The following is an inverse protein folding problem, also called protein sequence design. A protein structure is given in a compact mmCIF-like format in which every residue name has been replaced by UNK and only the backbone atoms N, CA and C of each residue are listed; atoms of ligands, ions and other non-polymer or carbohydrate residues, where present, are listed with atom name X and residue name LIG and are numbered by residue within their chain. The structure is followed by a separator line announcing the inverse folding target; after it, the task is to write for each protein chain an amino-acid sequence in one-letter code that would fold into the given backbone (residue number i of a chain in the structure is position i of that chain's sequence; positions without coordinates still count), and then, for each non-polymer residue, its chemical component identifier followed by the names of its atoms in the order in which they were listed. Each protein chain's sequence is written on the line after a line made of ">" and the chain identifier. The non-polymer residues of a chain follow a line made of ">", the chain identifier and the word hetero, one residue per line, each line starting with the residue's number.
data_IF_697697848341
#
_entry.id   IF_697697848341
#
_cell.length_a   1.000
_cell.length_b   1.000
_cell.length_c   1.000
_cell.angle_alpha   90.00
_cell.angle_beta   90.00
_cell.angle_gamma   90.00
#
_symmetry.space_group_name_H-M   'P 1'
#
loop_
_entity.id
_entity.type
_entity.pdbx_description
1 polymer ?
#
# COMPACT_ATOMS: atom_id res chain seq x y z
N UNK A 1 1.11 14.13 21.79
CA UNK A 1 1.16 14.79 20.64
C UNK A 1 0.39 13.46 19.47
N UNK A 2 0.26 12.48 19.76
CA UNK A 2 -0.55 11.40 19.36
C UNK A 2 -1.97 11.48 19.84
N UNK A 3 -2.83 12.27 20.68
CA UNK A 3 -3.72 12.36 21.26
C UNK A 3 -5.00 13.01 20.28
N UNK A 4 -4.64 13.88 19.13
CA UNK A 4 -5.39 14.87 18.68
C UNK A 4 -5.71 14.27 17.11
N UNK A 5 -4.89 13.64 16.54
CA UNK A 5 -5.20 12.78 15.52
C UNK A 5 -5.64 11.96 15.36
N UNK A 6 -5.79 11.24 16.70
CA UNK A 6 -6.59 10.01 16.95
C UNK A 6 -8.39 10.16 17.90
N UNK A 7 -8.24 11.66 18.24
CA UNK A 7 -9.69 11.93 18.43
C UNK A 7 -10.41 12.18 17.47
N UNK A 8 -9.88 12.40 16.30
CA UNK A 8 -10.85 13.18 15.11
C UNK A 8 -11.07 11.64 14.46
N UNK A 9 -10.21 10.78 14.73
CA UNK A 9 -10.71 9.72 13.91
C UNK A 9 -11.41 8.62 14.50
N UNK A 10 -11.40 8.62 15.87
CA UNK A 10 -12.45 8.21 16.60
C UNK A 10 -13.57 8.41 16.83
N UNK A 11 -14.07 10.19 16.55
CA UNK A 11 -15.28 10.84 16.22
C UNK A 11 -15.45 9.91 15.03
N UNK A 12 -15.17 9.79 13.70
CA UNK A 12 -15.81 9.36 12.78
C UNK A 12 -15.87 7.43 12.47
N UNK A 13 -15.26 7.03 13.54
CA UNK A 13 -15.44 5.57 13.30
C UNK A 13 -16.21 4.71 14.02
N UNK A 14 -17.54 5.65 14.47
CA UNK A 14 -18.58 5.61 14.78
C UNK A 14 -19.41 3.42 14.50
N UNK A 15 -19.21 3.87 13.17
CA UNK A 15 -20.74 3.13 12.24
C UNK A 15 -20.15 1.99 12.48
N UNK A 16 -18.53 1.21 13.28
CA UNK A 16 -18.26 0.14 13.28
C UNK A 16 -17.71 -0.52 14.55
N UNK A 17 -17.88 0.10 15.26
CA UNK A 17 -17.73 -0.33 16.60
C UNK A 17 -18.24 -1.73 17.29
N UNK A 18 -19.56 -2.25 16.78
CA UNK A 18 -19.88 -3.24 17.20
C UNK A 18 -19.93 -4.26 16.51
N UNK A 19 -18.69 -3.96 14.95
CA UNK A 19 -18.29 -4.69 14.04
C UNK A 19 -17.00 -4.83 13.95
N UNK A 20 -16.06 -5.02 14.74
CA UNK A 20 -14.76 -4.22 14.06
C UNK A 20 -13.81 -4.86 13.39
N UNK A 21 -14.46 -6.12 13.16
CA UNK A 21 -13.60 -7.18 12.30
C UNK A 21 -14.34 -6.51 10.74
N UNK A 22 -15.19 -5.95 10.62
CA UNK A 22 -15.70 -5.05 9.28
C UNK A 22 -15.21 -3.75 9.15
N UNK A 23 -14.52 -2.59 10.06
CA UNK A 23 -14.10 -1.35 10.43
C UNK A 23 -13.01 -1.07 9.16
N UNK A 24 -12.13 -1.79 8.70
CA UNK A 24 -11.22 -1.54 8.19
C UNK A 24 -11.97 -2.03 6.27
N UNK A 25 -11.90 -0.74 5.77
CA UNK A 25 -12.65 -1.72 4.60
C UNK A 25 -12.46 -1.15 3.49
N UNK A 26 -11.07 -0.47 2.94
CA UNK A 26 -10.78 0.65 1.75
C UNK A 26 -11.23 0.05 0.68
N UNK A 27 -11.45 1.19 -0.55
CA UNK A 27 -12.61 1.33 -1.37
C UNK A 27 -13.67 1.11 -1.10
N UNK A 28 -14.30 0.40 -0.12
CA UNK A 28 -15.66 0.60 0.44
C UNK A 28 -16.32 2.04 0.41
N UNK A 29 -17.99 1.84 0.09
CA UNK A 29 -18.47 3.10 0.12
C UNK A 29 -19.15 3.66 1.05
N UNK A 30 -18.92 2.91 2.13
CA UNK A 30 -19.28 3.32 3.83
C UNK A 30 -17.90 3.35 4.50
N UNK A 31 -16.65 3.16 3.99
CA UNK A 31 -15.94 3.64 4.97
C UNK A 31 -15.70 4.92 5.32
N UNK A 32 -14.98 4.41 6.85
CA UNK A 32 -15.52 5.87 7.50
C UNK A 32 -13.88 6.31 8.53
N UNK A 33 -12.56 5.79 7.84
CA UNK A 33 -11.42 5.65 8.57
C UNK A 33 -10.77 4.53 9.11
N UNK A 34 -9.42 4.50 8.79
CA UNK A 34 -8.42 3.92 9.71
C UNK A 34 -8.61 3.23 10.98
N UNK A 35 -8.22 1.78 10.69
CA UNK A 35 -8.28 1.24 12.39
C UNK A 35 -6.87 1.22 12.44
N UNK A 36 -6.73 1.81 13.80
CA UNK A 36 -4.81 1.96 14.20
C UNK A 36 -4.75 -0.15 14.66
N UNK A 37 -3.59 -0.30 14.28
CA UNK A 37 -3.03 -1.96 14.48
C UNK A 37 -1.66 -1.37 15.62
N UNK A 38 -0.99 -2.66 16.01
CA UNK A 38 0.37 -2.21 16.24
C UNK A 38 1.14 -3.51 15.40
N UNK A 39 2.05 -3.00 15.77
CA UNK A 39 3.28 -4.28 15.27
C UNK A 39 4.74 -3.63 14.79
N UNK A 40 5.61 -4.61 14.67
CA UNK A 40 7.10 -3.81 14.50
C UNK A 40 7.66 -5.21 13.20
N UNK A 41 8.82 -4.62 12.31
CA UNK A 41 9.03 -5.56 11.49
C UNK A 41 10.72 -5.26 10.85
N UNK A 42 11.66 -5.74 11.19
CA UNK A 42 12.91 -5.72 9.70
C UNK A 42 12.89 -6.25 8.82
N UNK A 43 13.50 -5.61 8.05
CA UNK A 43 14.09 -6.01 6.54
C UNK A 43 15.57 -5.77 6.73
N UNK A 44 16.19 -6.73 6.19
CA UNK A 44 17.87 -6.88 5.90
C UNK A 44 17.50 -6.24 4.66
N UNK A 45 18.31 -5.36 4.36
CA UNK A 45 18.96 -5.21 3.31
C UNK A 45 20.64 -5.54 3.13
N UNK A 46 20.77 -6.10 2.11
CA UNK A 46 22.21 -5.81 1.53
C UNK A 46 22.61 -6.01 0.03
N UNK A 47 23.94 -5.65 -0.09
CA UNK A 47 23.98 -5.26 -1.26
C UNK A 47 24.03 -7.04 -2.08
N UNK A 48 23.94 -6.97 -3.25
CA UNK A 48 23.55 -8.36 -3.98
C UNK A 48 24.68 -9.48 -4.28
N UNK A 49 25.46 -8.70 -4.53
CA UNK A 49 26.58 -9.56 -4.76
C UNK A 49 27.57 -10.24 -3.23
N UNK A 50 27.22 -9.31 -2.58
CA UNK A 50 27.59 -9.67 -1.05
C UNK A 50 26.80 -10.85 -0.63
N UNK A 51 25.35 -10.76 -1.29
CA UNK A 51 24.76 -11.53 -0.27
C UNK A 51 24.70 -13.05 -0.86
N UNK A 52 24.58 -12.94 -2.21
CA UNK A 52 24.94 -13.87 -3.39
C UNK A 52 26.41 -14.50 -2.67
N UNK A 53 27.55 -13.99 -2.70
CA UNK A 53 28.88 -14.78 -2.49
C UNK A 53 28.95 -15.36 -1.10
N UNK A 54 27.89 -15.23 0.00
CA UNK A 54 27.69 -16.06 1.12
C UNK A 54 26.95 -17.03 0.82
N UNK A 55 25.99 -17.20 0.28
CA UNK A 55 25.17 -18.10 -0.20
C UNK A 55 23.71 -17.80 -0.06
N UNK A 56 23.59 -16.44 1.00
CA UNK A 56 22.56 -15.96 1.20
C UNK A 56 21.02 -16.14 0.32
N UNK A 57 19.59 -16.42 1.42
CA UNK A 57 18.39 -16.83 0.64
C UNK A 57 17.90 -15.29 -0.13
N UNK A 58 18.16 -14.86 -1.29
CA UNK A 58 17.39 -13.35 -1.52
C UNK A 58 16.08 -13.62 -1.57
N UNK A 59 15.25 -12.76 -1.04
CA UNK A 59 13.50 -12.63 -1.21
C UNK A 59 13.21 -11.90 -2.38
N UNK A 60 14.14 -11.09 -2.72
CA UNK A 60 13.88 -10.06 -3.92
C UNK A 60 14.68 -8.82 -4.04
N UNK A 61 14.73 -8.13 -5.14
CA UNK A 61 15.83 -7.33 -5.39
C UNK A 61 14.84 -5.80 -4.94
N UNK A 62 15.69 -4.83 -4.26
CA UNK A 62 14.88 -3.52 -4.36
C UNK A 62 15.24 -2.84 -4.87
N UNK A 63 14.89 -2.77 -6.17
CA UNK A 63 15.08 -1.94 -7.38
C UNK A 63 14.62 -0.52 -7.48
N UNK A 64 13.90 -0.48 -7.02
CA UNK A 64 12.93 1.35 -7.07
C UNK A 64 12.91 1.61 -5.82
N UNK A 65 12.97 2.79 -5.59
CA UNK A 65 12.40 3.38 -4.32
C UNK A 65 12.24 4.97 -4.83
N UNK A 66 11.26 5.61 -4.15
CA UNK A 66 10.65 6.92 -4.31
C UNK A 66 10.28 8.20 -2.58
N UNK A 67 11.09 8.58 -2.63
CA UNK A 67 10.71 9.84 -1.63
C UNK A 67 10.71 11.48 -1.91
N UNK A 68 9.25 11.43 -1.31
CA UNK A 68 9.10 13.24 -1.62
C UNK A 68 7.79 13.61 -0.73
N UNK A 69 8.03 14.84 -0.53
CA UNK A 69 7.19 15.54 0.54
C UNK A 69 6.24 16.21 -0.13
N UNK A 70 5.38 16.31 0.20
CA UNK A 70 3.70 16.93 -0.39
C UNK A 70 3.18 17.78 0.61
N UNK A 71 3.60 19.37 0.39
CA UNK A 71 3.55 20.44 1.75
C UNK A 71 1.91 21.46 1.27
N UNK A 72 0.87 20.52 0.90
CA UNK A 72 -0.22 20.79 0.18
C UNK A 72 -0.72 20.83 1.74
N UNK A 73 -1.13 19.92 2.95
CA UNK A 73 -1.82 19.73 4.05
C UNK A 73 -1.55 18.92 4.74
N UNK A 74 -1.61 19.19 5.78
CA UNK A 74 -1.43 18.27 7.21
C UNK A 74 -1.91 16.77 7.08
N UNK A 75 -3.12 16.39 6.79
CA UNK A 75 -4.30 15.58 6.74
C UNK A 75 -4.46 15.01 5.19
N UNK A 76 -4.93 15.77 4.62
CA UNK A 76 -5.34 16.09 3.11
C UNK A 76 -4.30 16.00 1.68
N UNK A 77 -4.25 14.55 1.18
CA UNK A 77 -2.95 14.55 0.18
C UNK A 77 -3.43 14.52 -0.78
N UNK A 78 -2.71 15.86 -0.97
CA UNK A 78 -3.19 16.32 -2.79
C UNK A 78 -2.83 15.18 -3.79
N UNK A 79 -2.57 14.02 -3.94
CA UNK A 79 -1.76 13.13 -5.03
C UNK A 79 -1.05 13.91 -5.35
N UNK A 80 -0.77 14.18 -5.89
CA UNK A 80 0.61 15.03 -6.55
C UNK A 80 2.18 14.53 -5.99
N UNK A 81 2.57 14.36 -4.94
CA UNK A 81 3.24 14.12 -4.17
C UNK A 81 3.59 12.47 -4.36
N UNK A 82 2.25 11.75 -4.12
CA UNK A 82 1.79 10.34 -4.73
C UNK A 82 2.18 9.95 -6.13
N UNK A 83 2.14 10.89 -6.89
CA UNK A 83 2.69 10.92 -8.42
C UNK A 83 3.86 10.60 -8.59
N UNK A 84 4.81 11.54 -8.24
CA UNK A 84 5.94 12.28 -7.92
C UNK A 84 6.45 10.83 -7.40
N UNK A 85 6.15 10.60 -5.93
CA UNK A 85 7.26 9.63 -5.59
C UNK A 85 7.26 8.18 -6.19
N UNK A 86 5.82 7.68 -6.88
CA UNK A 86 5.70 6.56 -7.64
C UNK A 86 6.82 6.97 -8.89
N UNK A 87 6.50 7.43 -9.69
CA UNK A 87 7.35 7.91 -11.04
C UNK A 87 8.94 7.73 -10.69
N UNK A 88 9.52 8.44 -9.02
CA UNK A 88 10.90 8.24 -9.05
C UNK A 88 11.22 6.56 -8.77
N UNK A 89 10.35 6.14 -8.23
CA UNK A 89 10.79 4.79 -7.49
C UNK A 89 10.78 3.82 -9.14
N UNK A 90 9.76 4.48 -10.05
CA UNK A 90 10.38 3.37 -11.63
C UNK A 90 11.16 3.96 -12.17
N UNK A 91 12.01 4.87 -12.06
CA UNK A 91 12.76 5.45 -12.30
C UNK A 91 14.27 4.35 -12.90
N UNK A 92 14.06 3.46 -11.66
CA UNK A 92 14.91 2.08 -11.03
C UNK A 92 14.78 0.87 -11.69
N UNK A 93 13.03 0.78 -11.71
CA UNK A 93 12.41 -0.57 -12.06
C UNK A 93 12.85 -0.85 -13.08
N UNK A 94 12.90 -2.31 -13.10
CA UNK A 94 13.31 -3.24 -14.25
C UNK A 94 11.96 -3.73 -15.24
N UNK A 95 10.97 -3.89 -14.59
CA UNK A 95 10.30 -4.36 -14.98
C UNK A 95 8.99 -3.81 -15.14
N UNK A 96 7.91 -4.10 -15.79
CA UNK A 96 6.45 -3.81 -15.55
C UNK A 96 5.80 -4.25 -13.85
N UNK A 97 5.02 -3.47 -12.83
CA UNK A 97 4.34 -3.70 -12.01
C UNK A 97 3.12 -4.38 -12.02
N UNK A 98 3.18 -5.74 -11.41
CA UNK A 98 2.38 -6.72 -11.76
C UNK A 98 0.84 -6.10 -10.64
N UNK A 99 1.70 -5.68 -9.42
CA UNK A 99 0.78 -5.71 -8.37
C UNK A 99 1.05 -4.64 -7.51
N UNK A 100 0.29 -3.89 -6.18
CA UNK A 100 0.20 -2.50 -5.87
C UNK A 100 -0.18 -2.87 -4.73
N UNK A 101 0.69 -2.79 -3.63
CA UNK A 101 0.34 -3.02 -1.95
C UNK A 101 -0.10 -1.50 -1.72
N UNK A 102 -1.31 -0.78 -1.97
CA UNK A 102 -1.11 0.87 -1.75
C UNK A 102 -1.26 1.12 -0.42
N UNK A 103 -1.21 2.35 -0.30
CA UNK A 103 -1.55 3.00 1.44
C UNK A 103 -3.24 2.37 1.66
N UNK A 104 -4.02 3.28 1.40
CA UNK A 104 -5.43 2.44 0.88
C UNK A 104 -5.67 2.27 2.55
N UNK A 105 -6.10 3.69 3.10
CA UNK A 105 -6.23 3.51 4.66
C UNK A 105 -7.48 3.49 5.37
N UNK A 106 -8.72 3.01 4.04
CA UNK A 106 -10.06 2.92 4.44
C UNK A 106 -10.51 4.43 4.85
N UNK A 107 -10.09 5.44 4.39
CA UNK A 107 -10.71 6.64 4.55
C UNK A 107 -11.42 7.49 3.14
N UNK A 108 -11.84 8.23 3.30
CA UNK A 108 -13.13 8.35 1.96
C UNK A 108 -12.26 8.99 1.29
N UNK A 109 -11.25 10.45 1.74
CA UNK A 109 -10.68 11.04 0.64
C UNK A 109 -9.10 10.00 -0.08
N UNK A 110 -8.67 9.52 1.18
CA UNK A 110 -7.30 9.56 0.70
C UNK A 110 -7.17 8.28 -0.29
N UNK A 111 -8.37 6.95 0.14
CA UNK A 111 -8.37 5.98 -0.71
C UNK A 111 -8.18 6.55 -2.60
N UNK A 112 -9.21 7.24 -2.48
CA UNK A 112 -9.95 7.76 -4.21
C UNK A 112 -8.82 8.28 -4.77
N UNK A 113 -8.22 9.76 -4.03
CA UNK A 113 -7.05 10.57 -4.14
C UNK A 113 -5.54 9.37 -4.37
N UNK A 114 -5.36 8.44 -3.70
CA UNK A 114 -4.07 7.62 -3.98
C UNK A 114 -4.38 6.52 -5.71
N UNK A 115 -6.23 6.38 -5.48
CA UNK A 115 -6.35 5.55 -6.93
C UNK A 115 -6.08 6.63 -7.83
N UNK A 116 -6.49 7.73 -7.94
CA UNK A 116 -6.08 8.53 -9.06
C UNK A 116 -4.93 9.07 -9.44
N UNK A 117 -4.02 8.76 -8.29
CA UNK A 117 -2.46 9.22 -8.50
C UNK A 117 -1.99 7.71 -9.12
N UNK A 118 -2.35 6.48 -8.46
CA UNK A 118 -2.17 5.31 -9.62
C UNK A 118 -2.56 5.45 -11.14
N UNK A 119 -3.80 6.13 -11.21
CA UNK A 119 -4.23 6.16 -12.48
C UNK A 119 -3.60 7.12 -13.56
N UNK A 120 -2.66 8.16 -12.93
CA UNK A 120 -1.98 8.61 -13.24
C UNK A 120 -0.71 8.17 -14.12
N UNK A 121 -0.25 7.64 -13.13
CA UNK A 121 1.45 6.93 -13.73
C UNK A 121 0.85 5.87 -14.09
N UNK A 122 -0.44 5.13 -13.95
CA UNK A 122 -0.09 3.52 -14.79
C UNK A 122 -1.28 3.62 -15.91
N UNK A 123 -1.27 4.83 -16.60
CA UNK A 123 -2.50 4.97 -17.43
C UNK A 123 -2.72 4.23 -18.67
N UNK A 124 -1.04 3.34 -18.97
CA UNK A 124 -0.89 3.06 -20.22
C UNK A 124 -0.95 1.04 -19.70
N UNK A 125 -1.29 0.82 -18.82
CA UNK A 125 -1.68 -0.25 -17.94
C UNK A 125 -1.85 -0.27 -17.00
N UNK A 126 -2.82 -0.83 -16.08
CA UNK A 126 -3.54 -1.18 -15.02
C UNK A 126 -2.90 -2.24 -14.10
N UNK A 127 -1.72 -2.17 -13.43
CA UNK A 127 -1.23 -3.52 -12.00
C UNK A 127 -2.80 -3.80 -10.87
N UNK A 128 -2.48 -4.94 -10.69
CA UNK A 128 -3.45 -5.39 -9.54
C UNK A 128 -3.36 -4.44 -8.38
N UNK A 129 -4.42 -4.09 -7.47
CA UNK A 129 -4.14 -3.91 -6.33
C UNK A 129 -5.28 -4.08 -5.52
N UNK A 130 -4.51 -3.62 -4.02
CA UNK A 130 -5.29 -4.27 -2.99
C UNK A 130 -4.57 -3.51 -1.75
N UNK A 131 -5.18 -2.93 -1.06
CA UNK A 131 -4.60 -2.78 0.47
C UNK A 131 -4.67 -3.86 1.96
N UNK A 132 -3.65 -4.06 2.02
CA UNK A 132 -4.00 -5.39 3.02
C UNK A 132 -3.91 -4.50 4.51
N UNK A 133 -4.44 -3.10 4.77
CA UNK A 133 -4.86 -2.71 6.06
C UNK A 133 -6.22 -3.37 5.81
N UNK A 134 -7.25 -3.74 4.95
CA UNK A 134 -8.12 -4.16 5.52
C UNK A 134 -8.21 -5.47 6.53
N UNK A 135 -7.23 -6.40 6.45
CA UNK A 135 -6.63 -7.39 7.06
C UNK A 135 -5.88 -6.92 8.40
N UNK A 136 -5.20 -6.50 8.53
CA UNK A 136 -4.07 -5.99 9.52
C UNK A 136 -4.19 -4.47 9.72
N UNK A 137 -4.92 -3.73 9.54
CA UNK A 137 -4.98 -2.38 9.96
C UNK A 137 -4.00 -1.68 9.78
N UNK A 138 -4.05 -0.72 10.34
CA UNK A 138 -3.03 0.36 10.28
C UNK A 138 -2.06 0.74 11.66
N UNK A 139 -0.84 0.21 11.32
CA UNK A 139 0.21 0.02 12.59
C UNK A 139 1.33 1.31 12.51
N UNK A 140 1.00 2.78 11.71
CA UNK A 140 1.09 3.89 11.61
C UNK A 140 3.01 3.19 10.92
N UNK A 141 3.96 3.86 12.13
CA UNK A 141 5.54 3.60 11.65
C UNK A 141 5.80 2.80 11.39
N UNK A 142 4.90 1.05 11.50
CA UNK A 142 5.49 0.16 11.76
C UNK A 142 4.59 -0.33 10.22
N UNK A 143 3.50 0.15 9.56
CA UNK A 143 2.85 -0.43 8.40
C UNK A 143 3.45 -0.43 7.08
N UNK A 144 4.53 0.24 6.50
CA UNK A 144 5.60 0.36 5.76
C UNK A 144 6.03 -0.97 5.42
N UNK A 145 7.36 -1.42 6.77
CA UNK A 145 8.02 -3.08 6.53
C UNK A 145 6.80 -3.89 6.81
N UNK A 146 5.69 -3.80 7.48
CA UNK A 146 4.58 -4.64 7.50
C UNK A 146 4.25 -4.86 5.72
N UNK A 147 4.09 -4.11 5.30
CA UNK A 147 3.51 -4.37 3.92
C UNK A 147 4.68 -4.36 2.56
N UNK A 148 5.62 -3.88 2.78
CA UNK A 148 7.09 -4.89 2.45
C UNK A 148 6.90 -6.21 2.18
N UNK A 149 6.55 -6.29 3.65
CA UNK A 149 6.96 -8.13 3.88
C UNK A 149 5.65 -9.16 3.59
N UNK A 150 4.59 -8.36 3.87
CA UNK A 150 3.70 -8.87 3.25
C UNK A 150 3.78 -8.97 1.28
N UNK A 151 3.95 -7.91 0.98
CA UNK A 151 4.31 -8.02 -0.69
C UNK A 151 5.37 -9.25 -1.36
N UNK A 152 6.56 -9.32 -0.33
CA UNK A 152 7.68 -10.46 -0.42
C UNK A 152 6.88 -11.38 0.30
N UNK A 153 5.77 -12.10 0.86
CA UNK A 153 4.81 -13.00 0.66
C UNK A 153 4.06 -13.45 -0.56
N UNK A 154 3.46 -12.65 -0.59
CA UNK A 154 2.61 -12.81 -2.07
C UNK A 154 3.52 -13.15 -3.25
N UNK A 155 4.46 -12.30 -3.35
CA UNK A 155 5.50 -13.03 -4.61
C UNK A 155 6.14 -13.97 -4.27
N UNK A 156 6.45 -13.97 -3.32
CA UNK A 156 7.48 -15.81 -2.74
C UNK A 156 6.23 -16.84 -3.32
N UNK A 157 4.84 -16.34 -2.76
CA UNK A 157 4.08 -17.73 -2.85
C UNK A 157 2.75 -17.84 -3.64
N UNK A 158 3.05 -16.98 -4.97
CA UNK A 158 2.37 -16.66 -6.16
C UNK A 158 1.09 -16.55 -5.80
N UNK A 159 0.40 -15.70 -5.21
CA UNK A 159 -0.90 -14.60 -4.27
C UNK A 159 -1.05 -13.40 -4.29
N UNK A 160 -2.44 -13.27 -4.60
CA UNK A 160 -2.71 -11.78 -4.18
C UNK A 160 -3.56 -11.63 -3.15
N UNK A 161 -3.33 -10.81 -1.64
CA UNK A 161 -3.96 -10.98 -0.49
C UNK A 161 -5.56 -9.92 -1.65
N UNK A 162 -6.61 -10.31 -0.74
CA UNK A 162 -7.72 -9.26 -1.12
C UNK A 162 -7.41 -7.95 -0.16
N UNK A 163 -8.38 -6.76 -0.95
CA UNK A 163 -9.23 -6.16 0.05
C UNK A 163 -10.35 -6.46 0.81
N UNK A 164 -10.33 -6.84 1.75
CA UNK A 164 -11.17 -7.13 3.05
C UNK A 164 -12.23 -6.12 2.79
N UNK A 165 -13.25 -6.47 3.13
CA UNK A 165 -14.97 -6.42 3.70
C UNK A 165 -15.49 -5.16 1.95
N UNK A 166 -15.04 -5.04 1.14
CA UNK A 166 -15.94 -4.00 0.32
C UNK A 166 -17.48 -4.89 0.08
N UNK A 167 -18.07 -4.59 0.60
CA UNK A 167 -19.38 -4.90 0.53
C UNK A 167 -19.94 -4.22 -0.52
N UNK A 168 -20.06 -3.10 -0.89
CA UNK A 168 -20.64 -1.77 -1.99
C UNK A 168 -19.45 -0.79 -2.22
N UNK A 169 -18.65 -1.74 -3.53
CA UNK A 169 -16.79 -1.06 -3.81
C UNK A 169 -17.79 0.72 -4.02
N UNK A 170 -16.98 1.65 -3.48
CA UNK A 170 -16.76 3.04 -4.19
C UNK A 170 -17.07 3.24 -5.95
N UNK A 171 -17.81 4.44 -6.31
CA UNK A 171 -17.96 4.22 -7.68
C UNK A 171 -16.43 4.82 -8.73
N UNK A 172 -15.43 5.58 -7.84
CA UNK A 172 -14.64 5.88 -8.87
C UNK A 172 -13.38 4.59 -7.88
N UNK A 173 -13.43 3.91 -7.51
CA UNK A 173 -12.91 2.89 -6.88
C UNK A 173 -13.32 1.87 -8.30
N UNK A 174 -14.27 1.29 -8.16
CA UNK A 174 -15.08 0.67 -9.78
C UNK A 174 -13.62 0.63 -11.35
N UNK A 175 -13.33 1.80 -11.38
CA UNK A 175 -12.62 1.95 -12.34
C UNK A 175 -10.71 1.20 -12.51
N UNK A 176 -9.88 0.76 -11.61
CA UNK A 176 -9.36 -0.37 -11.24
C UNK A 176 -9.46 -1.38 -10.65
N UNK A 177 -8.58 -1.96 -11.70
CA UNK A 177 -8.55 -3.36 -10.78
C UNK A 177 -8.20 -4.26 -9.13
N UNK A 178 -8.67 -3.60 -8.55
CA UNK A 178 -9.17 -3.83 -7.12
C UNK A 178 -9.62 -5.39 -7.11
N UNK A 179 -8.19 -6.02 -6.21
CA UNK A 179 -8.70 -7.29 -6.19
C UNK A 179 -9.77 -7.62 -4.76
N UNK A 180 -10.72 -8.11 -4.96
CA UNK A 180 -11.61 -8.22 -3.81
C UNK A 180 -11.67 -9.63 -2.96
N UNK A 181 -11.07 -10.43 -3.75
CA UNK A 181 -10.83 -11.97 -3.61
C UNK A 181 -9.74 -12.66 -3.80
N UNK A 182 -8.85 -13.38 -2.79
CA UNK A 182 -7.57 -13.94 -3.12
C UNK A 182 -7.51 -14.47 -4.12
N UNK A 183 -6.61 -13.90 -4.78
CA UNK A 183 -6.09 -14.69 -6.47
C UNK A 183 -4.93 -15.52 -5.97
N UNK A 184 -5.06 -16.63 -6.41
CA UNK A 184 -3.83 -17.50 -6.51
C UNK A 184 -3.40 -17.68 -7.52
N UNK A 185 -2.20 -18.78 -7.87
CA UNK A 185 -1.29 -19.06 -8.72
C UNK A 185 -0.69 -17.95 -10.07
N UNK A 186 -0.98 -16.53 -9.22
CA UNK A 186 -0.48 -15.39 -9.60
C UNK A 186 0.97 -14.84 -9.97
N UNK A 187 1.53 -15.04 -11.21
CA UNK A 187 3.26 -14.75 -10.96
C UNK A 187 2.92 -13.47 -11.25
N UNK A 188 4.01 -12.77 -9.87
CA UNK A 188 4.74 -11.73 -9.82
C UNK A 188 5.71 -11.55 -9.55
N UNK A 189 6.17 -10.85 -10.56
CA UNK A 189 7.82 -10.60 -11.06
C UNK A 189 8.11 -8.94 -10.63
N UNK A 190 7.65 -8.08 -10.45
CA UNK A 190 7.12 -7.06 -9.66
C UNK A 190 6.39 -6.62 -8.67
N UNK A 191 6.48 -6.18 -7.56
CA UNK A 191 5.40 -5.71 -7.08
C UNK A 191 5.81 -4.26 -6.39
N UNK A 192 4.81 -3.34 -6.03
CA UNK A 192 5.17 -1.97 -5.44
C UNK A 192 4.38 -1.86 -4.51
N UNK A 193 4.66 -1.10 -3.62
CA UNK A 193 4.04 -0.76 -1.74
C UNK A 193 4.58 0.45 -1.70
N UNK A 194 3.34 1.13 -1.40
CA UNK A 194 2.78 2.41 -1.42
C UNK A 194 2.91 3.21 0.20
N UNK A 195 3.36 4.03 0.73
CA UNK A 195 2.91 4.46 1.90
C UNK A 195 2.98 6.06 2.00
N UNK A 196 2.09 6.74 2.10
CA UNK A 196 1.70 8.28 2.02
C UNK A 196 1.09 8.62 3.41
N UNK A 197 1.83 9.47 4.43
CA UNK A 197 2.06 9.72 5.42
C UNK A 197 1.61 11.17 5.93
N UNK A 198 1.06 11.26 7.00
CA UNK A 198 0.20 12.92 7.27
C UNK A 198 1.58 14.30 7.30
N UNK A 199 1.30 14.90 6.81
CA UNK A 199 2.35 16.37 6.49
C UNK A 199 3.26 15.90 5.38
N UNK A 200 2.25 14.77 4.05
CA UNK A 200 2.63 14.83 2.89
C UNK A 200 3.89 14.21 2.70
N UNK A 201 4.33 13.44 3.56
CA UNK A 201 5.47 12.30 3.37
C UNK A 201 5.11 10.96 2.67
N UNK A 202 5.48 11.10 1.41
CA UNK A 202 5.14 9.98 0.74
C UNK A 202 6.71 9.15 0.58
N UNK A 203 6.56 7.52 0.56
CA UNK A 203 7.21 6.47 -0.35
C UNK A 203 7.05 5.78 -1.01
N UNK A 204 7.63 4.95 -1.68
CA UNK A 204 7.26 3.93 -2.91
C UNK A 204 8.54 3.09 -2.72
N UNK A 205 8.10 2.13 -2.82
CA UNK A 205 8.92 0.89 -2.34
C UNK A 205 8.92 0.13 -3.89
N UNK A 206 9.87 -0.48 -4.79
CA UNK A 206 9.50 -1.72 -5.76
C UNK A 206 10.82 -2.92 -5.66
N UNK A 207 9.79 -3.96 -5.16
CA UNK A 207 10.73 -5.41 -5.54
C UNK A 207 10.10 -6.44 -6.82
N UNK A 208 11.63 -6.20 -7.27
CA UNK A 208 11.90 -7.56 -8.31
C UNK A 208 12.37 -8.67 -7.78
N UNK A 209 11.53 -9.51 -8.51
CA UNK A 209 11.85 -11.15 -8.32
C UNK A 209 13.50 -11.44 -8.87
N UNK A 210 14.55 -11.88 -8.18
CA UNK A 210 15.69 -12.69 -8.58
C UNK A 210 15.63 -13.67 -9.46
N UNK A 211 16.35 -13.36 -10.37
CA UNK A 211 16.28 -14.47 -12.13
C UNK A 211 17.45 -15.56 -11.03
#
# INVERSE_FOLDING_TARGET
>A
LFRSSAASDVYKRQKYNDTPDKASRPYDKTRDGFVISGGGGVLVLEEYEHAKARGAKIYAELTGYGATSDGYDMVAPSGEGAVRCMKMALSTAKNKIDYINTHGTSTPVGDITELKAVGEVFNEYKPKISSTKSLAGHSLGATSVHEAIYSLIMMKNNFIAASANINDMDEEAKKYPIVTKVEKEVNLNSVMSNSFGFGGTNATLVFEKVK
#
